data_IF_727152987548
#
_entry.id   IF_727152987548
#
_cell.length_a   1.000
_cell.length_b   1.000
_cell.length_c   1.000
_cell.angle_alpha   90.00
_cell.angle_beta   90.00
_cell.angle_gamma   90.00
#
_symmetry.space_group_name_H-M   'P 1'
#
loop_
_entity.id
_entity.type
_entity.pdbx_description
1 polymer ?
#
# COMPACT_ATOMS: atom_id res chain seq x y z
N UNK A 1 -7.68 -1.22 -13.72
CA UNK A 1 -7.48 -2.57 -12.91
C UNK A 1 -9.34 -3.37 -12.52
N UNK A 2 -10.05 -2.78 -11.62
CA UNK A 2 -11.52 -3.04 -11.14
C UNK A 2 -12.94 -3.31 -12.81
N UNK A 3 -12.57 -2.19 -13.48
CA UNK A 3 -13.80 -2.43 -14.54
C UNK A 3 -13.18 -3.49 -15.61
N UNK A 4 -12.03 -3.87 -15.75
CA UNK A 4 -11.08 -4.73 -16.60
C UNK A 4 -11.45 -5.94 -16.27
N UNK A 5 -11.20 -6.52 -14.44
CA UNK A 5 -11.11 -7.12 -13.84
C UNK A 5 -13.16 -8.60 -13.95
N UNK A 6 -13.89 -6.83 -13.87
CA UNK A 6 -15.36 -7.27 -14.38
C UNK A 6 -15.38 -7.88 -15.34
N UNK A 7 -14.99 -7.05 -16.32
CA UNK A 7 -15.40 -7.31 -17.64
C UNK A 7 -14.51 -9.01 -18.21
N UNK A 8 -13.33 -8.98 -17.40
CA UNK A 8 -12.66 -10.27 -18.22
C UNK A 8 -13.72 -11.67 -16.83
N UNK A 9 -14.13 -11.56 -15.46
CA UNK A 9 -14.75 -12.37 -14.99
C UNK A 9 -15.87 -12.79 -15.52
N UNK A 10 -16.87 -12.04 -16.31
CA UNK A 10 -18.11 -11.76 -17.24
C UNK A 10 -17.90 -12.55 -18.52
N UNK A 11 -16.81 -12.23 -19.09
CA UNK A 11 -16.19 -12.55 -20.65
C UNK A 11 -16.38 -14.47 -20.41
N UNK A 12 -15.59 -14.74 -19.20
CA UNK A 12 -15.28 -16.13 -19.56
C UNK A 12 -15.95 -16.99 -18.22
N UNK A 13 -17.23 -16.27 -17.93
CA UNK A 13 -18.65 -16.61 -17.27
C UNK A 13 -17.68 -17.53 -16.07
N UNK A 14 -17.12 -16.98 -15.20
CA UNK A 14 -16.48 -17.23 -13.88
C UNK A 14 -17.66 -16.93 -13.03
N UNK A 15 -17.98 -18.80 -12.37
CA UNK A 15 -19.08 -18.95 -11.37
C UNK A 15 -18.20 -18.44 -9.95
N UNK A 16 -18.49 -17.72 -9.22
CA UNK A 16 -18.02 -17.17 -7.90
C UNK A 16 -18.90 -17.05 -6.92
N UNK A 17 -19.19 -18.46 -6.01
CA UNK A 17 -19.62 -18.74 -5.32
C UNK A 17 -19.02 -18.10 -3.88
N UNK A 18 -19.47 -17.74 -2.61
CA UNK A 18 -18.99 -16.78 -1.80
C UNK A 18 -18.17 -18.31 -1.43
N UNK A 19 -17.15 -18.21 -1.27
CA UNK A 19 -16.13 -19.17 -0.46
C UNK A 19 -14.95 -18.55 -0.27
N UNK A 20 -14.50 -18.79 1.18
CA UNK A 20 -13.15 -18.52 1.65
C UNK A 20 -11.64 -18.48 0.34
N UNK A 21 -12.19 -19.61 0.00
CA UNK A 21 -11.09 -19.55 -1.88
C UNK A 21 -10.79 -18.43 -2.01
N UNK A 22 -12.14 -17.88 -2.58
CA UNK A 22 -12.39 -16.47 -3.42
C UNK A 22 -12.00 -15.42 -2.74
N UNK A 23 -12.11 -15.56 -1.60
CA UNK A 23 -11.74 -14.41 -0.57
C UNK A 23 -10.45 -14.44 -0.52
N UNK A 24 -10.09 -15.37 -0.04
CA UNK A 24 -8.59 -15.51 0.09
C UNK A 24 -7.43 -15.15 -1.39
N UNK A 25 -7.58 -15.79 -2.58
CA UNK A 25 -7.12 -15.45 -3.76
C UNK A 25 -7.66 -13.92 -4.27
N UNK A 26 -8.20 -13.45 -3.76
CA UNK A 26 -8.69 -11.54 -3.96
C UNK A 26 -7.96 -11.16 -3.39
N UNK A 27 -7.64 -11.81 -2.10
CA UNK A 27 -6.86 -10.63 -1.06
C UNK A 27 -5.45 -10.62 -1.70
N UNK A 28 -5.22 -11.97 -1.86
CA UNK A 28 -3.51 -11.95 -2.30
C UNK A 28 -3.12 -11.06 -3.64
N UNK A 29 -4.45 -11.47 -4.47
CA UNK A 29 -4.15 -10.50 -5.62
C UNK A 29 -4.27 -9.23 -5.55
N UNK A 30 -5.14 -8.56 -4.54
CA UNK A 30 -5.19 -7.38 -3.91
C UNK A 30 -3.70 -6.97 -3.22
N UNK A 31 -3.25 -7.38 -2.64
CA UNK A 31 -1.85 -7.53 -1.92
C UNK A 31 -0.92 -7.09 -2.58
N UNK A 32 -0.70 -7.57 -4.00
CA UNK A 32 0.59 -7.06 -4.89
C UNK A 32 0.37 -6.02 -4.73
N UNK A 33 -0.38 -4.60 -5.09
CA UNK A 33 -0.29 -3.26 -5.20
C UNK A 33 0.09 -2.51 -3.39
N UNK A 34 -0.38 -3.22 -2.70
CA UNK A 34 -0.11 -2.76 -1.49
C UNK A 34 1.27 -2.89 -1.19
N UNK A 35 1.87 -4.26 -1.38
CA UNK A 35 3.16 -4.60 -1.47
C UNK A 35 4.00 -3.49 -2.44
N UNK A 36 3.28 -3.15 -3.40
CA UNK A 36 4.28 -2.67 -4.24
C UNK A 36 4.54 -1.22 -3.82
N UNK A 37 3.38 -0.29 -3.48
CA UNK A 37 2.95 1.23 -2.60
C UNK A 37 4.01 1.11 -2.11
N UNK A 38 3.85 0.21 -0.11
CA UNK A 38 4.70 0.19 0.81
C UNK A 38 5.88 0.24 -0.10
N UNK A 39 6.79 -0.45 -0.72
CA UNK A 39 7.84 -0.70 -1.27
C UNK A 39 8.46 0.50 -1.70
N UNK A 40 7.66 1.51 -2.38
CA UNK A 40 7.95 2.71 -3.17
C UNK A 40 8.06 3.40 -2.06
N UNK A 41 7.42 3.66 -0.56
CA UNK A 41 7.03 4.67 0.42
C UNK A 41 8.38 4.01 1.56
N UNK A 42 8.48 2.96 1.28
CA UNK A 42 9.84 2.92 2.42
C UNK A 42 11.26 2.49 1.96
N UNK A 43 11.65 2.26 0.80
CA UNK A 43 12.74 2.11 -0.19
C UNK A 43 13.01 3.41 -1.16
N UNK A 44 13.79 3.87 -2.03
CA UNK A 44 14.20 4.60 -2.92
C UNK A 44 14.01 4.05 -3.95
N UNK A 45 12.84 3.12 -3.97
CA UNK A 45 13.25 2.29 -4.78
C UNK A 45 11.86 3.17 -6.15
N UNK A 46 12.34 3.06 -7.48
CA UNK A 46 11.65 4.06 -8.65
C UNK A 46 10.35 2.54 -9.31
N UNK A 47 9.16 2.16 -9.19
CA UNK A 47 8.90 1.24 -9.69
C UNK A 47 8.73 1.62 -11.11
N UNK A 48 8.27 0.61 -12.15
CA UNK A 48 8.55 0.87 -13.50
C UNK A 48 6.99 0.88 -14.15
N UNK A 49 6.63 1.91 -15.19
CA UNK A 49 5.22 2.04 -15.40
C UNK A 49 4.45 -0.14 -15.66
N UNK A 50 5.26 -0.62 -16.44
CA UNK A 50 4.86 -2.02 -16.38
C UNK A 50 4.56 -2.45 -14.97
N UNK A 51 5.17 -2.47 -13.85
CA UNK A 51 5.25 -3.12 -12.65
C UNK A 51 3.85 -2.33 -12.10
N UNK A 52 3.60 -1.05 -12.27
CA UNK A 52 2.59 -0.32 -11.81
C UNK A 52 0.75 -0.17 -12.56
N UNK A 53 1.64 -0.92 -13.50
CA UNK A 53 0.32 -1.69 -14.71
C UNK A 53 -0.42 -2.86 -14.12
N UNK A 54 0.95 -3.71 -14.01
CA UNK A 54 0.54 -5.23 -13.55
C UNK A 54 -0.05 -5.05 -12.09
N UNK A 55 0.41 -4.26 -11.47
CA UNK A 55 -0.02 -4.80 -9.55
C UNK A 55 -1.59 -4.14 -9.71
N UNK A 56 -1.52 -2.81 -10.68
CA UNK A 56 -2.71 -2.09 -10.48
C UNK A 56 -3.85 -2.80 -11.22
N UNK A 57 -3.89 -3.67 -12.22
CA UNK A 57 -4.29 -4.61 -12.48
C UNK A 57 -4.96 -5.82 -11.91
N UNK A 58 -4.18 -6.59 -10.96
CA UNK A 58 -3.92 -7.65 -9.78
C UNK A 58 -4.76 -7.17 -8.70
N UNK A 59 -5.11 -5.81 -8.63
CA UNK A 59 -5.51 -5.47 -7.31
C UNK A 59 -6.72 -5.24 -7.65
N UNK A 60 -7.32 -4.35 -8.79
CA UNK A 60 -8.32 -4.17 -9.56
C UNK A 60 -9.09 -5.84 -9.68
N UNK A 61 -8.88 -6.86 -10.11
CA UNK A 61 -8.80 -8.14 -10.27
C UNK A 61 -9.46 -8.94 -8.89
N UNK A 62 -8.62 -8.59 -7.97
CA UNK A 62 -8.79 -8.80 -6.42
C UNK A 62 -9.92 -8.26 -6.31
N UNK A 63 -10.10 -6.96 -6.14
CA UNK A 63 -11.52 -6.10 -5.79
C UNK A 63 -12.73 -6.45 -6.29
N UNK A 64 -12.48 -6.51 -7.90
CA UNK A 64 -13.93 -7.11 -8.45
C UNK A 64 -14.15 -8.44 -8.20
N UNK A 65 -13.19 -9.50 -7.72
CA UNK A 65 -13.99 -10.61 -7.25
C UNK A 65 -14.75 -10.41 -5.77
N UNK A 66 -14.51 -9.50 -4.83
CA UNK A 66 -14.74 -9.15 -3.91
C UNK A 66 -15.98 -8.98 -3.65
N UNK A 67 -16.27 -7.81 -4.80
CA UNK A 67 -17.05 -6.94 -5.12
C UNK A 67 -18.70 -8.16 -5.89
N UNK A 68 -18.22 -9.10 -6.73
CA UNK A 68 -19.17 -9.81 -7.13
C UNK A 68 -19.40 -11.10 -6.14
N UNK A 69 -18.76 -11.74 -5.19
CA UNK A 69 -19.26 -12.17 -4.39
C UNK A 69 -20.28 -11.98 -3.52
N UNK A 70 -20.49 -10.67 -3.58
CA UNK A 70 -21.42 -9.78 -2.61
C UNK A 70 -21.90 -10.63 -1.13
N UNK A 71 -20.67 -10.73 -0.61
CA UNK A 71 -20.65 -10.80 0.93
C UNK A 71 -20.23 -9.53 1.43
N UNK A 72 -20.96 -8.91 2.18
CA UNK A 72 -20.97 -8.14 3.07
C UNK A 72 -19.30 -8.09 4.07
N UNK A 73 -19.30 -9.41 4.76
CA UNK A 73 -18.53 -9.94 5.80
C UNK A 73 -17.22 -9.73 5.24
N UNK A 74 -17.30 -10.74 4.13
CA UNK A 74 -15.87 -10.30 3.03
C UNK A 74 -15.27 -8.96 2.61
N UNK A 75 -16.16 -8.20 2.39
CA UNK A 75 -16.00 -6.47 2.04
C UNK A 75 -15.80 -5.58 3.60
N UNK A 76 -16.29 -6.12 4.24
CA UNK A 76 -15.74 -5.54 5.58
C UNK A 76 -14.41 -6.15 5.98
N UNK A 77 -13.96 -6.85 6.43
CA UNK A 77 -12.78 -8.14 6.06
C UNK A 77 -11.44 -7.38 5.30
N UNK A 78 -11.31 -7.08 3.67
CA UNK A 78 -10.63 -6.12 2.66
C UNK A 78 -10.76 -5.15 3.41
N UNK A 79 -11.69 -4.12 3.77
CA UNK A 79 -11.45 -2.58 4.11
C UNK A 79 -10.49 -2.90 5.15
N UNK A 80 -10.68 -3.41 6.53
CA UNK A 80 -10.19 -3.79 7.44
C UNK A 80 -8.48 -4.21 6.89
N UNK A 81 -8.08 -4.90 6.23
CA UNK A 81 -6.83 -5.44 5.96
C UNK A 81 -6.41 -3.90 5.15
N UNK A 82 -6.83 -3.00 4.53
CA UNK A 82 -6.37 -1.93 3.55
C UNK A 82 -6.27 -0.74 4.30
N UNK A 83 -7.07 -0.50 5.45
CA UNK A 83 -7.22 0.06 6.46
C UNK A 83 -6.00 0.20 7.24
N UNK A 84 -5.58 -1.47 7.70
CA UNK A 84 -4.45 -1.62 8.72
C UNK A 84 -2.96 -1.19 7.94
N UNK A 85 -3.16 -2.23 7.08
CA UNK A 85 -2.13 -1.89 5.96
C UNK A 85 -1.84 -0.14 5.45
N UNK A 86 -2.54 0.79 5.71
CA UNK A 86 -2.11 2.18 5.00
C UNK A 86 -2.12 2.87 6.88
N UNK A 87 -2.70 2.51 7.74
CA UNK A 87 -2.19 3.05 8.71
C UNK A 87 -0.66 2.41 9.22
N UNK A 88 -0.71 0.96 8.85
CA UNK A 88 0.94 1.03 9.49
C UNK A 88 2.21 2.31 8.54
N UNK A 89 1.96 1.98 7.66
CA UNK A 89 2.73 2.66 6.62
C UNK A 89 2.99 4.50 6.91
N UNK A 90 1.77 4.56 7.29
CA UNK A 90 1.41 5.85 7.95
C UNK A 90 2.35 6.34 9.01
N UNK A 91 2.49 5.28 9.92
CA UNK A 91 2.98 5.30 11.10
C UNK A 91 4.69 5.29 10.96
N UNK A 92 5.07 4.44 10.27
CA UNK A 92 6.45 4.26 9.80
C UNK A 92 6.83 5.76 9.36
N UNK A 93 6.60 6.05 8.42
CA UNK A 93 6.58 7.43 7.71
C UNK A 93 6.91 8.53 8.57
N UNK A 94 5.39 8.77 9.46
CA UNK A 94 5.89 9.42 10.29
C UNK A 94 6.92 9.21 11.52
N UNK A 95 7.30 8.42 12.05
CA UNK A 95 8.34 8.22 12.82
C UNK A 95 9.79 8.50 11.97
N UNK A 96 9.69 8.30 10.34
CA UNK A 96 11.15 8.26 10.07
C UNK A 96 11.27 9.71 9.97
N UNK A 97 10.02 10.33 10.02
CA UNK A 97 9.83 12.15 9.63
C UNK A 97 10.60 12.85 10.82
N UNK A 98 10.21 11.97 12.09
CA UNK A 98 10.30 13.01 13.15
C UNK A 98 11.92 12.52 13.52
N UNK A 99 12.44 11.43 13.05
CA UNK A 99 13.89 11.08 13.24
C UNK A 99 14.72 11.86 12.78
N UNK A 100 14.21 12.13 10.90
CA UNK A 100 14.99 13.14 10.36
C UNK A 100 15.26 14.72 10.94
N UNK A 101 13.76 14.81 11.65
CA UNK A 101 13.77 16.65 11.83
C UNK A 101 14.67 16.39 13.01
N UNK A 102 14.74 15.65 14.13
CA UNK A 102 15.67 15.71 15.10
C UNK A 102 16.94 15.41 15.20
N UNK A 103 17.37 14.53 14.36
CA UNK A 103 18.35 15.07 13.87
C UNK A 103 19.13 16.20 12.79
N UNK A 104 18.27 16.26 11.94
CA UNK A 104 18.52 17.94 11.79
C UNK A 104 18.37 19.40 12.43
N UNK A 105 17.70 19.45 13.42
CA UNK A 105 18.12 19.84 14.49
C UNK A 105 18.84 19.94 15.60
N UNK A 106 19.85 18.58 15.60
CA UNK A 106 21.39 18.56 16.77
C UNK A 106 22.40 18.83 15.53
N UNK A 107 21.89 18.99 14.00
CA UNK A 107 23.08 19.09 13.91
C UNK A 107 23.39 20.76 13.49
N UNK A 108 22.05 21.81 13.57
CA UNK A 108 22.09 23.05 13.89
C UNK A 108 22.18 23.44 15.07
N UNK A 109 22.12 22.80 16.15
CA UNK A 109 22.24 22.98 17.54
C UNK A 109 24.49 22.99 17.65
N UNK A 110 24.81 22.00 16.86
CA UNK A 110 26.20 21.86 17.08
C UNK A 110 26.95 22.43 16.27
N UNK A 111 26.19 22.69 14.62
CA UNK A 111 27.03 24.10 14.01
C UNK A 111 26.90 25.09 14.73
N UNK A 112 25.65 26.07 15.50
CA UNK A 112 25.55 26.94 16.47
C UNK A 112 26.82 26.87 17.48
N UNK A 113 26.59 25.66 17.83
CA UNK A 113 28.07 25.83 19.13
C UNK A 113 29.46 25.74 18.34
N UNK A 114 29.47 25.54 17.57
CA UNK A 114 30.80 25.67 17.11
C UNK A 114 31.45 27.32 16.35
N UNK A 115 30.54 28.20 15.91
CA UNK A 115 30.41 28.99 15.02
C UNK A 115 30.72 29.98 16.74
N UNK A 116 30.07 29.55 17.63
CA UNK A 116 30.20 30.52 18.77
C UNK A 116 31.91 30.59 19.73
N UNK A 117 32.19 29.00 19.33
CA UNK A 117 33.53 29.22 19.85
C UNK A 117 34.38 29.36 19.16
N UNK A 118 34.66 29.75 18.05
CA UNK A 118 35.63 30.58 17.30
C UNK A 118 35.44 32.47 16.98
N UNK A 119 34.42 32.70 17.54
CA UNK A 119 34.36 34.11 17.48
C UNK A 119 34.91 34.82 19.42
N UNK A 120 35.25 33.97 20.10
CA UNK A 120 35.91 33.82 21.32
C UNK A 120 37.41 34.32 21.45
#
# INVERSE_FOLDING_TARGET
GLGLGIAFLLLFQVDLHPSWFWFLFSVILGFTTVADWMSQRLTPRKTTNHIRAITGFGSGFGLAIIFLLVDLFFMLVALAIMAGSVGIVGLIENRRRSIGLSAMRAQIEAEDAKDSEDDD
#
